data_IF_759418731299
#
_entry.id   IF_759418731299
#
_cell.length_a   1.000
_cell.length_b   1.000
_cell.length_c   1.000
_cell.angle_alpha   90.00
_cell.angle_beta   90.00
_cell.angle_gamma   90.00
#
_symmetry.space_group_name_H-M   'P 1'
#
loop_
_entity.id
_entity.type
_entity.pdbx_description
1 polymer ?
#
# COMPACT_ATOMS: atom_id res chain seq x y z
N UNK A 1 -20.14 59.51 23.34
CA UNK A 1 -20.46 58.87 22.17
C UNK A 1 -19.76 59.00 20.71
N UNK A 2 -18.55 58.47 20.18
CA UNK A 2 -17.53 58.89 19.04
C UNK A 2 -17.46 57.75 18.01
N UNK A 3 -18.62 57.76 17.20
CA UNK A 3 -18.57 56.86 16.34
C UNK A 3 -17.07 56.79 15.54
N UNK A 4 -16.33 55.71 15.42
CA UNK A 4 -14.69 55.41 14.20
C UNK A 4 -15.82 54.29 13.51
N UNK A 5 -15.38 55.41 12.23
CA UNK A 5 -15.53 54.81 10.59
C UNK A 5 -14.34 54.02 10.67
N UNK A 6 -15.05 52.74 9.95
CA UNK A 6 -15.31 51.09 9.52
C UNK A 6 -14.38 52.00 7.86
N UNK A 7 -13.03 51.80 7.85
CA UNK A 7 -12.46 52.06 6.25
C UNK A 7 -12.44 50.58 5.65
N UNK A 8 -13.71 50.75 5.17
CA UNK A 8 -13.89 49.23 4.20
C UNK A 8 -12.82 49.36 3.00
N UNK A 9 -11.82 48.65 3.05
CA UNK A 9 -10.97 48.65 1.46
C UNK A 9 -11.68 47.14 1.05
N UNK A 10 -12.47 47.59 -0.55
CA UNK A 10 -12.56 46.99 -1.56
C UNK A 10 -11.53 46.46 -2.02
N UNK A 11 -11.45 45.00 -2.73
CA UNK A 11 -11.08 44.07 -3.86
C UNK A 11 -10.51 45.40 -4.56
N UNK A 12 -9.56 44.84 -5.25
CA UNK A 12 -8.62 44.99 -6.14
C UNK A 12 -8.34 43.45 -6.62
N UNK A 13 -9.42 42.65 -7.87
CA UNK A 13 -8.65 41.64 -8.13
C UNK A 13 -7.03 42.05 -8.86
N UNK A 14 -6.20 41.49 -8.81
CA UNK A 14 -5.50 41.28 -9.38
C UNK A 14 -4.94 39.90 -9.62
N UNK A 15 -5.06 39.10 -10.99
CA UNK A 15 -4.74 37.78 -11.02
C UNK A 15 -3.19 37.76 -11.76
N UNK A 16 -2.34 37.39 -10.07
CA UNK A 16 -1.23 37.40 -10.37
C UNK A 16 -1.24 35.92 -9.50
N UNK A 17 -0.75 34.88 -10.97
CA UNK A 17 -0.09 33.59 -11.28
C UNK A 17 0.87 33.58 -10.36
N UNK A 18 0.90 33.92 -8.91
CA UNK A 18 1.98 34.10 -8.19
C UNK A 18 3.04 32.62 -8.62
N UNK A 19 4.39 32.96 -8.90
CA UNK A 19 4.75 31.13 -8.95
C UNK A 19 5.22 30.63 -7.79
N UNK A 20 4.61 29.63 -7.82
CA UNK A 20 4.63 29.00 -6.07
C UNK A 20 5.89 29.08 -5.48
N UNK A 21 6.35 29.49 -4.15
CA UNK A 21 7.19 29.46 -3.52
C UNK A 21 8.15 28.11 -3.22
N UNK A 22 9.85 28.53 -3.81
CA UNK A 22 10.54 27.35 -3.42
C UNK A 22 10.46 26.22 -2.64
N UNK A 23 9.78 26.47 -1.23
CA UNK A 23 9.23 25.80 -0.65
C UNK A 23 8.29 24.69 -0.99
N UNK A 24 7.13 25.40 -1.73
CA UNK A 24 6.34 25.03 -1.89
C UNK A 24 6.24 23.93 -2.65
N UNK A 25 6.84 24.56 -3.97
CA UNK A 25 7.03 23.51 -5.29
C UNK A 25 8.33 21.96 -4.92
N UNK A 26 9.15 22.60 -3.58
CA UNK A 26 10.07 21.27 -2.83
C UNK A 26 9.41 20.42 -2.29
N UNK A 27 7.92 20.62 -1.20
CA UNK A 27 7.15 19.55 -0.97
C UNK A 27 6.35 18.89 -1.95
N UNK A 28 6.05 19.55 -3.00
CA UNK A 28 4.49 19.04 -4.30
C UNK A 28 6.02 18.20 -4.79
N UNK A 29 7.41 18.76 -4.91
CA UNK A 29 8.01 17.42 -5.30
C UNK A 29 8.04 15.95 -4.58
N UNK A 30 8.35 16.17 -3.51
CA UNK A 30 8.59 15.17 -2.37
C UNK A 30 7.11 14.04 -2.54
N UNK A 31 6.31 14.77 -2.48
CA UNK A 31 4.80 14.24 -2.50
C UNK A 31 4.81 13.39 -3.90
N UNK A 32 4.93 13.63 -4.58
CA UNK A 32 5.08 13.23 -6.04
C UNK A 32 6.43 11.78 -6.28
N UNK A 33 7.44 12.21 -5.95
CA UNK A 33 8.49 10.94 -5.43
C UNK A 33 7.70 9.91 -4.95
N UNK A 34 7.14 10.27 -3.25
CA UNK A 34 6.69 9.39 -2.42
C UNK A 34 5.26 8.58 -3.31
N UNK A 35 4.26 9.28 -3.88
CA UNK A 35 3.54 8.37 -5.05
C UNK A 35 4.27 7.62 -5.87
N UNK A 36 5.37 8.11 -6.48
CA UNK A 36 5.83 7.15 -7.75
C UNK A 36 6.42 6.06 -7.26
N UNK A 37 7.06 6.73 -5.80
CA UNK A 37 7.82 5.22 -5.43
C UNK A 37 6.74 3.91 -4.98
N UNK A 38 5.82 4.39 -3.98
CA UNK A 38 4.27 3.79 -3.96
C UNK A 38 3.82 2.53 -5.07
N UNK A 39 3.61 3.63 -6.68
CA UNK A 39 3.17 2.92 -8.08
C UNK A 39 4.48 2.06 -8.01
N UNK A 40 5.27 2.21 -8.06
CA UNK A 40 6.36 0.90 -8.36
C UNK A 40 6.35 -0.14 -7.57
N UNK A 41 6.05 -0.39 -6.26
CA UNK A 41 6.15 -1.05 -5.27
C UNK A 41 4.40 -1.84 -5.85
N UNK A 42 3.94 -0.95 -5.37
CA UNK A 42 2.09 -1.99 -6.00
C UNK A 42 2.30 -2.66 -7.11
N UNK A 43 3.38 -1.93 -8.63
CA UNK A 43 3.00 -2.31 -9.52
C UNK A 43 4.23 -4.01 -9.59
N UNK A 44 5.31 -4.22 -9.06
CA UNK A 44 6.03 -4.85 -8.31
C UNK A 44 5.06 -6.03 -7.43
N UNK A 45 4.41 -5.69 -6.37
CA UNK A 45 4.29 -6.38 -5.86
C UNK A 45 2.84 -7.10 -6.80
N UNK A 46 1.86 -6.54 -7.99
CA UNK A 46 0.95 -7.20 -8.29
C UNK A 46 1.81 -8.51 -9.49
N UNK A 47 2.82 -7.54 -9.75
CA UNK A 47 3.73 -8.49 -10.93
C UNK A 47 3.82 -10.16 -10.54
N UNK A 48 4.23 -10.22 -9.00
CA UNK A 48 3.93 -11.64 -8.13
C UNK A 48 3.00 -11.96 -7.91
N UNK A 49 1.75 -11.28 -8.13
CA UNK A 49 0.65 -11.97 -7.78
C UNK A 49 -0.55 -11.95 -6.64
N UNK A 50 0.56 -10.19 -5.95
CA UNK A 50 0.17 -10.03 -4.67
C UNK A 50 -1.21 -9.05 -5.13
N UNK A 51 -1.33 -8.75 -3.84
CA UNK A 51 -2.49 -7.26 -3.62
C UNK A 51 -2.05 -6.56 -2.58
N UNK A 52 -2.69 -5.33 -2.60
CA UNK A 52 -2.59 -4.07 -1.58
C UNK A 52 -3.85 -3.79 -1.44
N UNK A 53 -4.28 -3.63 -0.10
CA UNK A 53 -5.74 -3.36 0.53
C UNK A 53 -5.13 -1.43 0.53
N UNK A 54 -6.19 -0.70 0.28
CA UNK A 54 -5.68 0.55 0.57
C UNK A 54 -7.20 1.73 1.44
N UNK A 55 -6.39 2.00 1.89
CA UNK A 55 -8.15 3.08 2.58
C UNK A 55 -8.30 4.24 1.92
N UNK A 56 -9.56 4.48 0.99
CA UNK A 56 -9.52 5.93 0.15
C UNK A 56 -9.50 6.90 0.97
N UNK A 57 -8.56 7.85 0.52
CA UNK A 57 -8.69 9.42 1.23
C UNK A 57 -10.22 9.93 0.63
N UNK A 58 -11.09 10.17 1.52
CA UNK A 58 -12.19 10.88 1.40
C UNK A 58 -12.33 12.60 1.35
N UNK A 59 -11.12 13.29 2.02
CA UNK A 59 -10.99 14.58 1.53
C UNK A 59 -10.54 15.34 -0.11
N UNK A 60 -10.36 14.27 -0.98
CA UNK A 60 -9.96 14.92 -1.98
C UNK A 60 -10.89 14.24 -3.08
N UNK A 61 -11.81 15.28 -3.93
CA UNK A 61 -12.50 14.79 -5.09
C UNK A 61 -11.72 14.87 -6.04
N UNK A 62 -10.39 14.96 -6.48
CA UNK A 62 -9.49 14.51 -7.72
C UNK A 62 -8.33 13.85 -7.22
N UNK A 63 -8.04 12.39 -7.71
CA UNK A 63 -6.36 11.86 -7.59
C UNK A 63 -5.51 12.37 -8.17
N UNK A 64 -4.58 13.14 -7.26
CA UNK A 64 -3.74 13.67 -7.65
C UNK A 64 -1.98 12.79 -6.82
N UNK A 65 -1.10 12.86 -7.84
CA UNK A 65 0.41 12.52 -7.31
C UNK A 65 0.43 12.93 -5.72
N UNK A 66 -0.36 13.84 -5.31
CA UNK A 66 0.00 14.39 -3.34
C UNK A 66 -0.95 13.84 -2.90
N UNK A 67 -1.70 12.54 -3.41
CA UNK A 67 -2.25 12.37 -2.26
C UNK A 67 -1.65 11.41 -1.34
N UNK A 68 -1.94 11.23 -0.11
CA UNK A 68 -1.50 10.45 0.29
C UNK A 68 -2.00 8.93 0.90
N UNK A 69 -1.39 8.01 -0.12
CA UNK A 69 -1.96 6.65 0.18
C UNK A 69 -1.98 5.91 1.38
N UNK A 70 -3.19 5.85 1.92
CA UNK A 70 -3.08 4.98 3.67
C UNK A 70 -3.02 3.27 3.06
N UNK A 71 -2.07 2.76 3.12
CA UNK A 71 -1.99 1.24 2.63
C UNK A 71 -2.75 0.86 4.48
N UNK A 72 -3.56 0.05 4.13
CA UNK A 72 -3.95 -1.08 5.15
C UNK A 72 -3.33 -2.54 5.43
N UNK A 73 -3.13 -3.03 4.31
CA UNK A 73 -2.70 -4.68 4.07
C UNK A 73 -2.33 -4.45 2.60
N UNK A 74 -0.71 -5.34 2.98
CA UNK A 74 -0.07 -5.59 1.55
C UNK A 74 -0.33 -7.27 2.16
N UNK A 75 -0.38 -8.23 0.60
CA UNK A 75 -0.22 -9.61 0.70
C UNK A 75 0.06 -10.10 -0.14
N UNK A 76 1.61 -10.81 -0.15
CA UNK A 76 2.30 -11.24 -1.30
C UNK A 76 3.24 -12.57 -1.18
N UNK A 77 2.84 -13.70 -1.82
CA UNK A 77 3.12 -14.56 -1.53
C UNK A 77 3.26 -15.54 0.20
N UNK A 78 3.86 -15.59 1.13
CA UNK A 78 3.68 -15.98 2.37
C UNK A 78 3.73 -14.34 3.62
N UNK A 79 4.22 -13.32 2.37
CA UNK A 79 3.94 -12.46 3.33
C UNK A 79 2.52 -11.40 3.32
N UNK A 80 2.60 -10.84 4.80
CA UNK A 80 1.87 -9.97 5.15
C UNK A 80 2.28 -8.70 5.75
N UNK A 81 2.32 -7.81 5.40
CA UNK A 81 2.23 -6.49 5.67
C UNK A 81 0.97 -5.40 5.89
N UNK A 82 0.80 -5.57 7.55
CA UNK A 82 -0.63 -5.20 8.00
C UNK A 82 -0.65 -3.69 8.54
N UNK A 83 -1.14 -2.91 8.80
CA UNK A 83 -1.04 -1.09 9.26
C UNK A 83 -1.25 -1.76 11.08
N UNK A 84 -1.70 -2.92 11.39
CA UNK A 84 -2.38 -3.32 12.50
C UNK A 84 -0.93 -3.91 13.22
N UNK A 85 -0.06 -4.93 12.82
CA UNK A 85 0.77 -5.41 12.89
C UNK A 85 2.08 -4.49 13.36
N UNK A 86 2.39 -3.29 12.76
CA UNK A 86 3.40 -2.07 12.57
C UNK A 86 2.96 -1.26 13.35
N UNK A 87 1.84 -0.95 13.87
CA UNK A 87 1.23 0.30 14.51
C UNK A 87 1.59 -0.31 15.97
N UNK A 88 1.54 -1.32 16.42
CA UNK A 88 2.23 -2.13 17.96
C UNK A 88 3.63 -1.09 18.15
N UNK A 89 4.93 -1.91 17.05
CA UNK A 89 5.69 -1.53 16.98
C UNK A 89 6.13 0.17 17.25
N UNK A 90 5.24 0.61 16.63
CA UNK A 90 5.54 2.17 16.29
C UNK A 90 5.14 3.26 17.44
N UNK A 91 3.88 2.20 18.28
CA UNK A 91 3.38 2.91 19.24
C UNK A 91 4.43 2.88 20.81
N UNK A 92 5.43 1.69 21.02
CA UNK A 92 6.53 1.51 21.92
C UNK A 92 7.59 2.64 21.57
N UNK A 93 7.77 2.49 20.44
CA UNK A 93 8.64 4.16 19.60
C UNK A 93 8.19 5.37 20.43
N UNK A 94 6.54 5.84 19.93
CA UNK A 94 6.54 6.63 20.21
C UNK A 94 5.83 6.97 22.11
N UNK A 95 6.28 6.31 22.37
CA UNK A 95 5.83 5.97 23.74
C UNK A 95 6.85 6.52 24.86
N UNK A 96 8.07 5.99 24.40
CA UNK A 96 10.02 6.53 24.47
C UNK A 96 9.65 7.78 24.41
N UNK A 97 9.25 8.58 23.20
CA UNK A 97 9.86 10.02 22.63
C UNK A 97 9.20 11.50 23.29
N UNK A 98 8.45 11.36 24.57
CA UNK A 98 7.96 12.11 25.23
C UNK A 98 6.92 13.57 24.48
N UNK A 99 6.98 12.98 22.89
CA UNK A 99 6.25 14.64 22.20
C UNK A 99 4.78 13.74 22.16
N UNK A 100 3.96 14.24 23.29
CA UNK A 100 2.75 13.97 23.49
C UNK A 100 1.89 14.95 22.59
N UNK A 101 2.01 15.90 22.08
CA UNK A 101 1.26 17.09 21.33
C UNK A 101 1.04 16.69 19.61
N UNK A 102 1.62 15.72 19.41
CA UNK A 102 1.11 15.32 17.91
C UNK A 102 0.86 14.04 17.64
N UNK A 103 1.11 13.15 18.52
CA UNK A 103 0.88 11.77 18.77
C UNK A 103 0.45 10.80 17.37
N UNK A 104 -0.63 11.32 17.65
CA UNK A 104 -1.69 10.77 16.19
C UNK A 104 -0.66 11.08 14.80
N UNK A 105 -0.16 12.31 14.84
CA UNK A 105 0.29 12.61 13.19
C UNK A 105 1.85 11.96 12.94
N UNK A 106 2.43 11.71 14.28
CA UNK A 106 3.53 10.94 14.58
C UNK A 106 3.63 10.00 14.26
N UNK A 107 2.06 8.97 14.79
CA UNK A 107 1.71 7.97 14.85
C UNK A 107 2.02 7.16 13.15
N UNK A 108 1.05 8.19 12.71
CA UNK A 108 0.72 7.79 11.03
C UNK A 108 1.77 7.84 10.12
N UNK A 109 2.78 8.85 10.34
CA UNK A 109 3.63 8.87 9.41
C UNK A 109 4.67 7.93 9.30
N UNK A 110 4.68 7.38 11.22
CA UNK A 110 5.70 6.10 11.12
C UNK A 110 5.15 5.08 10.58
N UNK A 111 4.07 4.53 10.78
CA UNK A 111 3.32 3.35 10.83
C UNK A 111 3.81 3.33 8.37
N UNK A 112 3.77 4.78 7.90
CA UNK A 112 3.54 4.85 6.41
C UNK A 112 4.82 4.45 6.47
N UNK A 113 5.87 4.85 7.21
CA UNK A 113 7.56 4.67 6.50
C UNK A 113 7.73 3.71 6.98
N UNK A 114 7.32 2.83 7.72
CA UNK A 114 7.75 1.77 8.39
C UNK A 114 7.61 0.45 7.14
N UNK A 115 5.74 0.14 6.47
CA UNK A 115 5.28 0.17 5.88
C UNK A 115 5.96 0.19 4.76
N UNK A 116 6.17 1.58 4.07
CA UNK A 116 6.92 1.76 2.82
C UNK A 116 8.28 1.15 2.61
N UNK A 117 9.35 1.17 4.26
CA UNK A 117 10.19 0.61 3.67
C UNK A 117 10.72 -1.26 4.06
N UNK A 118 9.39 -1.62 4.86
CA UNK A 118 9.17 -3.06 4.84
C UNK A 118 9.20 -4.21 4.04
N UNK A 119 8.35 -3.15 2.85
CA UNK A 119 8.14 -3.29 1.88
C UNK A 119 9.09 -3.33 0.59
N UNK A 120 9.86 -2.54 0.67
CA UNK A 120 10.78 -1.69 -0.23
C UNK A 120 12.24 -2.57 -0.21
N UNK A 121 12.32 -3.09 1.61
CA UNK A 121 13.35 -4.24 1.38
C UNK A 121 12.94 -5.37 1.02
N UNK A 122 11.28 -6.33 1.48
CA UNK A 122 11.14 -7.28 0.34
C UNK A 122 11.29 -7.53 -1.31
N UNK A 123 10.91 -6.42 -1.38
CA UNK A 123 10.71 -5.98 -3.08
C UNK A 123 12.56 -6.38 -3.52
N UNK A 124 13.41 -5.27 -2.78
CA UNK A 124 14.83 -5.64 -2.84
C UNK A 124 15.31 -6.92 -2.77
N UNK A 125 15.07 -7.72 -1.97
CA UNK A 125 15.63 -9.21 -1.89
C UNK A 125 14.98 -9.60 -2.95
N UNK A 126 13.33 -10.08 -3.07
CA UNK A 126 12.74 -10.85 -4.08
C UNK A 126 13.38 -10.30 -5.60
N UNK A 127 13.59 -8.65 -5.47
CA UNK A 127 14.30 -8.33 -7.25
C UNK A 127 15.22 -9.13 -7.41
N UNK A 128 16.60 -9.15 -6.72
CA UNK A 128 17.41 -9.56 -6.91
C UNK A 128 17.55 -11.46 -7.57
N UNK A 129 16.83 -11.97 -7.12
CA UNK A 129 16.25 -13.29 -7.66
C UNK A 129 15.76 -13.25 -9.40
N UNK A 130 15.74 -12.26 -9.54
CA UNK A 130 14.95 -12.17 -10.95
C UNK A 130 15.71 -11.11 -11.46
N UNK A 131 17.24 -10.96 -11.50
CA UNK A 131 18.18 -9.87 -11.67
C UNK A 131 17.72 -8.33 -12.46
N UNK A 132 16.41 -8.24 -11.26
CA UNK A 132 16.41 -6.40 -11.21
C UNK A 132 16.96 -5.97 -9.91
N UNK A 133 17.98 -5.08 -10.68
CA UNK A 133 18.81 -4.69 -9.47
C UNK A 133 17.66 -3.05 -8.73
N UNK A 134 17.23 -3.05 -7.67
CA UNK A 134 16.69 -1.99 -7.10
C UNK A 134 17.66 -0.73 -6.75
N UNK A 135 18.09 0.03 -6.83
CA UNK A 135 18.91 1.14 -6.46
C UNK A 135 18.30 2.05 -5.30
N UNK A 136 18.76 2.11 -4.20
CA UNK A 136 18.12 2.88 -2.51
C UNK A 136 19.05 4.00 -2.25
N UNK A 137 18.57 4.71 -1.63
CA UNK A 137 19.21 5.77 -1.04
C UNK A 137 18.88 5.81 0.69
N UNK A 138 19.49 6.50 1.76
CA UNK A 138 18.98 6.57 2.84
C UNK A 138 18.05 8.10 2.52
N UNK A 139 16.94 8.64 3.62
CA UNK A 139 16.66 9.95 3.62
C UNK A 139 17.97 10.20 4.68
N UNK A 140 17.73 11.56 5.13
CA UNK A 140 18.42 11.98 5.91
C UNK A 140 17.76 11.64 7.28
N UNK A 141 18.72 11.53 8.45
CA UNK A 141 18.24 11.00 9.40
C UNK A 141 17.08 12.17 10.62
N UNK A 142 16.01 11.87 10.69
CA UNK A 142 15.23 12.52 11.56
C UNK A 142 15.98 12.87 12.83
N UNK A 143 15.53 14.11 13.70
CA UNK A 143 15.66 14.09 15.14
C UNK A 143 15.63 12.88 15.96
N UNK A 144 14.80 11.76 15.53
CA UNK A 144 14.15 10.51 16.47
C UNK A 144 15.13 9.47 16.11
N UNK A 145 15.71 9.27 17.57
CA UNK A 145 17.42 8.24 16.93
C UNK A 145 16.36 6.85 16.71
N UNK A 146 15.40 6.72 17.74
CA UNK A 146 14.93 5.14 17.36
C UNK A 146 14.45 5.04 16.33
N UNK A 147 14.00 6.33 15.70
CA UNK A 147 12.80 6.05 13.90
C UNK A 147 14.70 5.83 12.85
N UNK A 148 13.81 4.25 11.98
CA UNK A 148 15.04 4.34 10.70
C UNK A 148 15.01 5.49 9.66
N UNK A 149 15.88 5.78 9.27
CA UNK A 149 15.73 6.71 7.80
C UNK A 149 14.77 5.48 6.94
N UNK A 150 14.36 6.98 6.10
CA UNK A 150 13.04 6.42 4.89
C UNK A 150 14.04 5.93 4.03
N UNK A 151 13.79 4.66 3.97
CA UNK A 151 14.33 4.13 1.88
C UNK A 151 13.95 4.38 1.07
N UNK A 152 14.63 5.66 -0.10
CA UNK A 152 14.13 6.05 -1.29
C UNK A 152 15.00 5.19 -2.20
N UNK A 153 13.78 5.14 -3.48
CA UNK A 153 14.26 4.74 -4.80
C UNK A 153 14.91 5.43 -5.41
N UNK A 154 16.28 5.31 -5.55
CA UNK A 154 17.48 6.38 -6.79
C UNK A 154 17.04 5.54 -8.02
N UNK A 155 16.86 4.55 -8.34
CA UNK A 155 16.69 4.23 -9.92
C UNK A 155 16.55 1.99 -9.72
N UNK A 156 15.95 1.69 -10.76
CA UNK A 156 15.83 0.30 -10.69
C UNK A 156 16.30 -0.02 -12.36
N UNK A 157 16.63 -0.97 -12.06
CA UNK A 157 17.45 -1.73 -13.48
C UNK A 157 16.70 -2.99 -13.79
N UNK A 158 15.82 -2.95 -15.06
CA UNK A 158 15.55 -4.50 -15.41
C UNK A 158 15.78 -4.97 -16.77
N UNK A 159 16.11 -6.13 -16.97
CA UNK A 159 16.65 -6.77 -18.64
C UNK A 159 18.10 -5.60 -19.05
N UNK A 160 18.98 -4.84 -18.30
CA UNK A 160 19.75 -3.86 -18.91
C UNK A 160 19.32 -2.37 -18.92
N UNK A 161 18.09 -2.07 -18.97
CA UNK A 161 17.65 -0.38 -19.18
C UNK A 161 17.47 -0.45 -18.03
N UNK A 162 18.08 0.69 -17.48
CA UNK A 162 17.91 1.69 -16.26
C UNK A 162 16.82 2.65 -16.26
N UNK A 163 15.42 2.82 -15.13
CA UNK A 163 14.70 3.24 -15.03
C UNK A 163 14.99 4.35 -13.92
N UNK A 164 15.27 5.73 -13.76
CA UNK A 164 15.72 6.93 -12.88
C UNK A 164 14.35 7.52 -11.64
N UNK A 165 14.64 7.72 -11.07
CA UNK A 165 13.84 8.60 -10.22
C UNK A 165 13.02 9.41 -10.44
N UNK A 166 13.29 10.15 -11.57
CA UNK A 166 12.37 11.06 -12.48
C UNK A 166 11.25 10.12 -13.12
N UNK A 167 11.65 8.96 -13.86
CA UNK A 167 10.52 8.04 -14.36
C UNK A 167 9.86 7.82 -13.19
N UNK A 168 10.24 6.54 -12.16
CA UNK A 168 9.56 6.50 -11.49
C UNK A 168 8.46 7.46 -10.77
N UNK A 169 8.64 8.51 -10.39
CA UNK A 169 7.71 9.70 -9.93
C UNK A 169 6.64 9.88 -10.89
N UNK A 170 7.30 10.05 -12.51
CA UNK A 170 6.25 10.44 -13.32
C UNK A 170 5.35 9.20 -14.26
N UNK A 171 5.99 8.22 -14.79
CA UNK A 171 5.06 6.78 -15.03
C UNK A 171 4.64 5.83 -14.03
N UNK A 172 5.52 5.92 -13.00
CA UNK A 172 5.11 5.17 -12.08
C UNK A 172 3.68 5.30 -11.39
N UNK A 173 4.07 6.82 -10.87
CA UNK A 173 2.84 7.96 -10.60
C UNK A 173 1.74 8.00 -11.41
N UNK A 174 1.98 8.21 -12.74
CA UNK A 174 0.59 8.20 -13.46
C UNK A 174 -0.49 6.96 -13.67
N UNK A 175 0.51 5.59 -13.40
CA UNK A 175 0.40 4.95 -13.71
C UNK A 175 -0.76 4.12 -12.41
N UNK A 176 -0.34 4.65 -11.74
CA UNK A 176 -1.19 4.33 -9.80
C UNK A 176 -1.98 5.18 -9.94
N UNK A 177 -2.05 6.68 -10.38
CA UNK A 177 -3.16 7.93 -10.66
C UNK A 177 -4.43 7.05 -10.92
N UNK A 178 -4.11 6.43 -12.53
CA UNK A 178 -5.14 5.79 -13.56
C UNK A 178 -5.74 4.83 -12.77
N UNK A 179 -4.76 3.70 -11.97
CA UNK A 179 -5.23 2.94 -11.24
C UNK A 179 -6.32 3.41 -10.19
N UNK A 180 -6.17 4.18 -9.50
CA UNK A 180 -7.13 4.67 -8.38
C UNK A 180 -7.81 5.72 -8.73
N UNK A 181 -7.92 6.23 -10.03
CA UNK A 181 -9.34 6.72 -10.56
C UNK A 181 -10.09 5.95 -10.87
N UNK A 182 -10.07 5.12 -11.41
CA UNK A 182 -10.99 3.85 -12.48
C UNK A 182 -11.11 3.08 -10.97
N UNK A 183 -10.59 3.12 -9.98
CA UNK A 183 -10.89 2.16 -8.46
C UNK A 183 -11.95 2.85 -7.87
N UNK A 184 -11.70 3.97 -7.55
CA UNK A 184 -12.30 5.11 -6.57
C UNK A 184 -13.72 5.55 -7.59
N UNK A 185 -13.84 5.60 -8.55
CA UNK A 185 -15.15 5.90 -9.68
C UNK A 185 -16.48 5.00 -9.18
N UNK A 186 -15.32 3.30 -8.67
CA UNK A 186 -16.62 2.48 -8.55
C UNK A 186 -16.69 1.88 -7.02
N UNK A 187 -15.89 2.92 -6.37
CA UNK A 187 -16.52 2.98 -4.17
C UNK A 187 -17.77 3.83 -4.28
N UNK A 188 -18.46 2.96 -4.07
CA UNK A 188 -20.39 3.33 -3.28
C UNK A 188 -19.82 4.31 -2.07
N UNK A 189 -19.09 3.89 -1.14
CA UNK A 189 -19.07 3.79 0.37
C UNK A 189 -18.12 4.53 0.47
N UNK A 190 -18.31 5.35 1.97
CA UNK A 190 -17.10 6.28 2.45
C UNK A 190 -15.86 5.50 3.39
N UNK A 191 -16.30 4.81 3.90
CA UNK A 191 -15.35 3.46 4.25
C UNK A 191 -15.04 1.95 3.96
N UNK A 192 -15.42 1.87 2.55
CA UNK A 192 -15.20 0.73 1.92
C UNK A 192 -13.40 0.24 1.96
N UNK A 193 -12.81 -0.17 1.98
CA UNK A 193 -11.52 -0.52 1.78
C UNK A 193 -11.32 -1.39 0.54
N UNK A 194 -10.70 -0.80 -0.63
CA UNK A 194 -10.05 -1.01 -2.03
C UNK A 194 -9.24 -1.56 -1.76
N UNK A 195 -9.08 -2.86 -2.54
CA UNK A 195 -8.47 -3.62 -2.35
C UNK A 195 -7.86 -3.95 -4.77
N UNK A 196 -6.22 -3.56 -4.40
CA UNK A 196 -5.66 -3.32 -5.63
C UNK A 196 -4.98 -4.85 -5.83
N UNK A 197 -5.54 -5.53 -6.80
CA UNK A 197 -5.14 -7.03 -7.58
C UNK A 197 -5.36 -6.62 -8.85
N UNK A 198 -4.30 -7.99 -9.35
CA UNK A 198 -4.74 -8.16 -11.25
C UNK A 198 -6.14 -7.89 -11.71
N UNK A 199 -7.11 -8.74 -10.60
CA UNK A 199 -8.60 -8.64 -10.50
C UNK A 199 -9.56 -7.74 -11.11
N UNK A 200 -8.66 -6.70 -9.82
CA UNK A 200 -9.25 -5.05 -9.70
C UNK A 200 -9.05 -4.27 -10.70
N UNK A 201 -7.95 -4.45 -11.47
CA UNK A 201 -7.24 -3.56 -12.06
C UNK A 201 -7.85 -3.56 -13.50
N UNK A 202 -7.71 -2.86 -14.41
CA UNK A 202 -8.21 -2.59 -15.85
C UNK A 202 -7.16 -3.34 -16.13
N UNK A 203 -7.42 -4.26 -17.38
CA UNK A 203 -6.74 -5.22 -18.20
C UNK A 203 -5.51 -4.57 -18.87
N UNK A 204 -5.77 -3.23 -19.58
CA UNK A 204 -4.81 -2.74 -20.26
C UNK A 204 -3.99 -1.50 -19.28
N UNK A 205 -3.93 -1.82 -17.89
CA UNK A 205 -3.37 -0.83 -17.15
C UNK A 205 -1.72 -1.01 -16.87
N UNK A 206 -0.90 -1.06 -18.14
CA UNK A 206 0.80 -1.90 -17.87
C UNK A 206 1.44 -0.28 -18.02
N UNK A 207 2.23 -0.04 -16.78
CA UNK A 207 3.32 0.83 -17.26
C UNK A 207 4.47 0.67 -18.58
N UNK A 208 3.73 2.15 -19.50
CA UNK A 208 4.14 2.29 -20.50
C UNK A 208 5.94 1.92 -20.44
N UNK A 209 7.00 1.34 -21.15
CA UNK A 209 8.29 1.94 -21.49
C UNK A 209 8.96 0.47 -20.13
N UNK A 210 8.35 0.15 -19.19
CA UNK A 210 8.79 -0.39 -17.81
C UNK A 210 8.39 -2.16 -18.19
N UNK A 211 9.17 -2.82 -18.88
CA UNK A 211 8.96 -4.14 -19.23
C UNK A 211 9.06 -5.15 -17.49
N UNK A 212 8.63 -5.44 -16.76
CA UNK A 212 8.03 -6.43 -15.69
C UNK A 212 7.73 -7.35 -16.24
N UNK A 213 7.02 -7.33 -17.00
CA UNK A 213 5.84 -8.77 -17.79
C UNK A 213 6.78 -9.85 -18.71
N UNK A 214 7.85 -9.17 -19.28
CA UNK A 214 8.97 -9.67 -20.14
C UNK A 214 9.33 -11.11 -18.81
N UNK A 215 9.38 -10.41 -17.78
CA UNK A 215 10.21 -11.59 -16.78
C UNK A 215 8.78 -12.72 -15.83
N UNK A 216 7.73 -12.69 -16.99
CA UNK A 216 7.27 -14.17 -16.74
C UNK A 216 8.07 -15.07 -18.09
N UNK A 217 8.92 -15.83 -17.37
CA UNK A 217 9.33 -16.99 -17.60
C UNK A 217 8.67 -18.24 -17.03
N UNK A 218 7.50 -18.44 -18.58
CA UNK A 218 6.89 -19.48 -18.35
C UNK A 218 6.27 -20.35 -17.23
N UNK A 219 4.80 -19.83 -16.84
CA UNK A 219 4.08 -20.17 -16.08
C UNK A 219 3.21 -20.41 -17.13
N UNK A 220 2.83 -21.66 -17.43
CA UNK A 220 1.69 -22.11 -18.52
C UNK A 220 0.42 -21.23 -17.53
N UNK A 221 -0.18 -20.18 -18.31
CA UNK A 221 -1.59 -19.76 -18.01
C UNK A 221 -2.51 -20.84 -17.66
N UNK A 222 -3.06 -21.51 -16.89
CA UNK A 222 -3.73 -22.96 -17.00
C UNK A 222 -4.94 -22.15 -17.65
N UNK A 223 -5.59 -22.15 -18.93
CA UNK A 223 -6.63 -21.98 -19.47
C UNK A 223 -7.63 -21.55 -18.20
N UNK A 224 -8.57 -20.47 -18.44
CA UNK A 224 -9.59 -19.55 -17.49
C UNK A 224 -10.76 -20.96 -17.74
N UNK A 225 -10.82 -21.81 -17.25
CA UNK A 225 -12.12 -23.24 -16.96
C UNK A 225 -13.06 -22.02 -15.68
N UNK A 226 -13.90 -21.37 -16.47
CA UNK A 226 -14.84 -20.63 -15.41
C UNK A 226 -14.94 -21.02 -14.74
N UNK A 227 -14.44 -21.16 -13.59
CA UNK A 227 -14.70 -21.95 -12.38
C UNK A 227 -16.45 -20.84 -11.48
N UNK A 228 -17.07 -21.69 -11.52
CA UNK A 228 -18.20 -21.62 -10.92
C UNK A 228 -18.07 -21.27 -9.74
N UNK A 229 -18.48 -20.50 -8.91
CA UNK A 229 -17.94 -20.03 -7.33
C UNK A 229 -18.13 -21.65 -6.88
N UNK A 230 -17.32 -21.80 -6.24
CA UNK A 230 -17.46 -23.26 -5.05
C UNK A 230 -18.03 -23.24 -3.93
N UNK A 231 -19.10 -24.22 -3.85
CA UNK A 231 -20.20 -23.76 -2.84
C UNK A 231 -18.84 -23.23 -1.65
N UNK A 232 -19.18 -22.82 -0.52
CA UNK A 232 -18.83 -22.56 0.47
C UNK A 232 -19.10 -23.05 1.64
N UNK A 233 -18.27 -24.05 2.36
CA UNK A 233 -18.64 -24.94 3.02
C UNK A 233 -18.95 -24.06 4.73
N UNK A 234 -20.11 -23.78 4.99
CA UNK A 234 -20.64 -23.40 6.17
C UNK A 234 -20.34 -24.73 7.61
N UNK A 235 -19.80 -24.39 8.54
CA UNK A 235 -19.05 -25.27 9.62
C UNK A 235 -19.68 -24.69 10.93
N UNK A 236 -20.60 -24.88 11.46
CA UNK A 236 -20.67 -24.80 12.90
C UNK A 236 -20.02 -25.38 13.93
N UNK A 237 -19.54 -25.03 14.43
CA UNK A 237 -19.11 -26.05 15.93
C UNK A 237 -19.11 -24.91 17.29
N UNK A 238 -18.23 -25.30 18.62
CA UNK A 238 -18.03 -24.76 19.62
C UNK A 238 -16.71 -24.88 19.77
N UNK A 239 -16.12 -23.30 19.63
CA UNK A 239 -14.99 -23.19 20.17
C UNK A 239 -14.83 -22.87 21.94
N UNK A 240 -13.41 -23.13 22.48
CA UNK A 240 -13.05 -23.00 23.78
C UNK A 240 -12.04 -22.72 23.73
N UNK A 241 -11.94 -22.25 25.48
CA UNK A 241 -10.59 -21.59 26.01
C UNK A 241 -10.49 -21.89 27.62
N UNK A 242 -9.39 -22.74 27.91
CA UNK A 242 -9.86 -22.51 29.72
C UNK A 242 -8.95 -21.12 29.79
N UNK A 243 -10.11 -19.94 30.93
CA UNK A 243 -9.47 -19.04 31.24
C UNK A 243 -8.62 -19.41 32.53
N UNK A 244 -7.47 -18.00 33.02
CA UNK A 244 -6.56 -18.08 33.55
C UNK A 244 -6.75 -18.59 35.03
N UNK A 245 -8.53 -19.12 35.49
CA UNK A 245 -8.90 -20.07 36.56
C UNK A 245 -8.99 -21.03 36.44
N UNK A 246 -8.94 -21.54 35.01
CA UNK A 246 -9.02 -23.45 34.68
C UNK A 246 -10.18 -23.81 34.06
N UNK A 247 -11.26 -22.48 34.26
CA UNK A 247 -12.90 -22.73 33.26
C UNK A 247 -12.83 -22.69 31.89
N UNK A 248 -13.49 -24.23 31.58
CA UNK A 248 -13.61 -23.99 30.35
C UNK A 248 -14.72 -23.02 29.62
N UNK A 249 -14.50 -21.83 29.11
CA UNK A 249 -15.33 -20.85 28.28
C UNK A 249 -16.06 -21.48 26.98
N UNK A 250 -16.94 -21.81 26.55
CA UNK A 250 -17.35 -22.44 25.14
C UNK A 250 -17.86 -21.25 24.34
N UNK A 251 -18.07 -20.86 23.31
CA UNK A 251 -18.72 -20.19 22.76
C UNK A 251 -19.26 -20.63 21.08
N UNK A 252 -19.89 -20.33 20.54
CA UNK A 252 -20.58 -20.78 19.06
C UNK A 252 -19.99 -20.43 18.33
N UNK A 253 -19.47 -20.89 16.83
CA UNK A 253 -18.61 -20.38 16.27
C UNK A 253 -18.92 -20.73 14.75
N UNK A 254 -18.76 -20.22 13.81
CA UNK A 254 -19.42 -20.25 12.83
C UNK A 254 -18.07 -20.14 11.95
N UNK A 255 -17.51 -21.40 10.87
CA UNK A 255 -16.36 -20.60 10.05
C UNK A 255 -16.72 -21.59 8.44
N UNK A 256 -16.37 -20.53 7.73
CA UNK A 256 -16.66 -20.47 6.26
C UNK A 256 -15.04 -20.90 5.78
N UNK A 257 -15.08 -22.06 4.83
CA UNK A 257 -14.19 -22.93 4.15
C UNK A 257 -14.20 -22.50 2.97
N UNK A 258 -13.57 -21.92 1.63
CA UNK A 258 -13.68 -21.77 0.80
C UNK A 258 -13.57 -22.80 -0.26
N UNK A 259 -13.45 -23.99 0.44
CA UNK A 259 -13.53 -25.19 -0.49
C UNK A 259 -13.95 -26.46 0.26
N UNK A 260 -14.73 -27.14 -0.10
CA UNK A 260 -15.36 -28.24 0.69
C UNK A 260 -14.12 -29.22 1.57
N UNK A 261 -14.03 -30.00 2.35
CA UNK A 261 -13.40 -30.99 3.22
C UNK A 261 -13.11 -31.79 2.25
N UNK A 262 -14.13 -32.24 1.60
CA UNK A 262 -13.76 -33.76 0.99
C UNK A 262 -12.51 -33.32 0.00
N UNK A 263 -12.39 -32.07 -0.41
CA UNK A 263 -11.70 -32.26 -1.29
C UNK A 263 -9.56 -32.26 -1.00
N UNK A 264 -9.89 -32.15 0.41
CA UNK A 264 -8.69 -31.99 1.29
C UNK A 264 -8.26 -33.42 1.96
N UNK A 265 -9.38 -34.35 2.03
CA UNK A 265 -9.26 -35.38 2.76
C UNK A 265 -9.26 -36.95 2.24
N UNK A 266 -8.30 -36.49 0.60
CA UNK A 266 -8.22 -37.40 0.04
C UNK A 266 -7.08 -38.28 0.34
N UNK A 267 -6.77 -39.21 0.89
CA UNK A 267 -5.54 -40.40 1.29
C UNK A 267 -4.35 -39.75 0.59
N UNK A 268 -3.15 -39.16 1.26
CA UNK A 268 -1.83 -39.26 0.39
C UNK A 268 -1.68 -40.80 -0.13
N UNK A 269 -1.62 -40.43 -1.40
CA UNK A 269 -1.39 -41.78 -2.34
C UNK A 269 -0.26 -42.24 -1.47
N UNK A 270 -0.06 -43.68 -1.11
CA UNK A 270 1.31 -44.62 -0.52
C UNK A 270 2.42 -44.60 -1.52
N UNK A 271 3.03 -44.18 -1.86
CA UNK A 271 3.82 -44.44 -3.17
C UNK A 271 5.18 -45.47 -2.32
N UNK A 272 5.22 -46.82 -2.78
CA UNK A 272 5.84 -48.07 -2.24
C UNK A 272 7.36 -47.40 -2.71
N UNK A 273 8.33 -48.21 -1.70
CA UNK A 273 9.55 -47.84 -2.67
C UNK A 273 10.41 -48.26 -3.81
#
# INVERSE_FOLDING_TARGET
MCSKEVKQQKKEESSVTSKPSVDVKNKRKHEENVFGQWGFLIYYILSKGGSVTIRPSIKKPVIDKRNQINIHCVEVGEHIFSEEGIQKQVDLMIKGSGEQKYVTRTRRKYVHDFLMNSILNWCKEESKKEKIQVSTKLSKKGKNINKSPNIVINSVTINGKTYDRHFIRTNCGDWLKKVLEYLFENVQAKDELVTISKTTIPPDTVIEGMNLESLQMNTKIPEIKKFKPSPTTKINGLAGHYDPCGRLVMWDCQLYLPFSIEDKLKPIDYFPP
#
